data_IF_073424104243
#
_entry.id   IF_073424104243
#
_cell.length_a   1.000
_cell.length_b   1.000
_cell.length_c   1.000
_cell.angle_alpha   90.00
_cell.angle_beta   90.00
_cell.angle_gamma   90.00
#
_symmetry.space_group_name_H-M   'P 1'
#
loop_
_entity.id
_entity.type
_entity.pdbx_description
1 polymer ?
#
# COMPACT_ATOMS: atom_id res chain seq x y z
N UNK A 1 -2.25 -19.37 16.87
CA UNK A 1 -2.33 -19.68 15.79
C UNK A 1 -0.61 -19.34 15.28
N UNK A 2 -0.59 -20.10 14.36
CA UNK A 2 1.11 -19.61 13.78
C UNK A 2 1.30 -19.47 12.78
N UNK A 3 1.59 -17.99 12.63
CA UNK A 3 1.62 -17.32 11.50
C UNK A 3 2.64 -16.75 10.89
N UNK A 4 3.05 -17.28 9.24
CA UNK A 4 4.18 -16.63 8.56
C UNK A 4 3.57 -15.65 7.96
N UNK A 5 4.09 -14.22 8.27
CA UNK A 5 3.47 -13.30 7.29
C UNK A 5 5.32 -13.24 6.66
N UNK A 6 5.02 -12.54 5.03
CA UNK A 6 5.88 -12.95 3.93
C UNK A 6 5.86 -11.51 3.10
N UNK A 7 6.57 -10.62 2.83
CA UNK A 7 6.30 -9.29 2.45
C UNK A 7 7.83 -8.92 1.61
N UNK A 8 8.27 -8.01 0.26
CA UNK A 8 9.01 -7.94 0.16
C UNK A 8 9.64 -7.00 0.74
N UNK A 9 9.26 -6.24 1.53
CA UNK A 9 9.42 -5.08 2.34
C UNK A 9 9.32 -4.69 3.98
N UNK A 10 10.50 -4.32 4.61
CA UNK A 10 9.57 -4.73 6.00
C UNK A 10 11.02 -3.36 6.74
N UNK A 11 10.27 -2.50 7.68
CA UNK A 11 11.40 -1.75 8.13
C UNK A 11 12.15 -2.01 8.39
N UNK A 12 13.30 -0.83 8.58
CA UNK A 12 13.27 0.27 8.41
C UNK A 12 12.99 0.87 7.05
N UNK A 13 12.77 0.25 5.97
CA UNK A 13 12.00 0.97 4.85
C UNK A 13 10.87 1.71 4.97
N UNK A 14 10.34 2.84 4.43
CA UNK A 14 9.28 3.86 4.70
C UNK A 14 8.40 3.41 3.58
N UNK A 15 7.58 3.22 3.78
CA UNK A 15 5.80 3.03 3.03
C UNK A 15 5.20 2.48 3.53
N UNK A 16 3.64 2.71 2.92
CA UNK A 16 2.33 2.26 3.57
C UNK A 16 2.34 0.49 3.69
N UNK A 17 2.47 -0.30 2.81
CA UNK A 17 2.60 -1.55 2.75
C UNK A 17 3.69 -2.08 3.82
N UNK A 18 5.35 -1.72 4.37
CA UNK A 18 5.27 -2.00 4.87
C UNK A 18 5.36 -2.04 6.52
N UNK A 19 4.80 -0.64 6.72
CA UNK A 19 3.92 0.06 8.06
C UNK A 19 3.07 -1.24 8.11
N UNK A 20 2.23 -1.28 7.30
CA UNK A 20 1.15 -2.43 7.26
C UNK A 20 1.19 -3.90 7.91
N UNK A 21 2.67 -4.26 7.21
CA UNK A 21 3.02 -5.47 7.65
C UNK A 21 3.30 -5.49 9.04
N UNK A 22 4.49 -4.82 9.54
CA UNK A 22 4.46 -4.31 10.79
C UNK A 22 3.02 -4.61 11.79
N UNK A 23 2.43 -3.55 11.73
CA UNK A 23 1.12 -3.50 12.40
C UNK A 23 0.38 -4.49 12.54
N UNK A 24 -0.02 -5.54 11.38
CA UNK A 24 -0.56 -6.40 11.53
C UNK A 24 -0.21 -7.64 11.99
N UNK A 25 1.63 -7.46 12.13
CA UNK A 25 2.52 -8.52 12.82
C UNK A 25 1.89 -8.05 14.32
N UNK A 26 2.30 -7.18 14.70
CA UNK A 26 2.46 -6.49 16.21
C UNK A 26 0.95 -6.94 16.56
N UNK A 27 -0.25 -6.37 16.11
CA UNK A 27 -1.61 -6.61 16.11
C UNK A 27 -2.06 -8.39 16.62
N UNK A 28 -1.56 -8.90 15.59
CA UNK A 28 -1.63 -10.61 15.64
C UNK A 28 -1.17 -11.41 16.91
N UNK A 29 0.05 -10.72 17.35
CA UNK A 29 1.05 -11.17 18.21
C UNK A 29 0.32 -10.75 19.60
N UNK A 30 -0.08 -9.27 19.91
CA UNK A 30 -1.35 -8.92 21.12
C UNK A 30 -1.90 -9.57 21.07
N UNK A 31 -2.96 -10.61 20.12
CA UNK A 31 -4.21 -11.01 20.11
C UNK A 31 -3.81 -12.59 20.77
N UNK A 32 -2.20 -13.01 20.87
CA UNK A 32 -1.92 -14.03 21.36
C UNK A 32 -1.55 -15.28 19.97
N UNK A 33 -1.11 -14.54 18.73
CA UNK A 33 -0.44 -15.39 17.82
C UNK A 33 0.71 -15.37 17.86
N UNK A 34 1.30 -16.13 17.29
CA UNK A 34 2.95 -17.32 16.89
C UNK A 34 2.88 -16.31 15.81
N UNK A 35 3.77 -15.04 16.02
CA UNK A 35 3.92 -14.19 14.10
C UNK A 35 5.69 -14.39 14.08
N UNK A 36 5.85 -14.85 12.72
CA UNK A 36 7.40 -14.42 12.19
C UNK A 36 6.80 -13.77 10.80
N UNK A 37 7.83 -12.83 11.18
CA UNK A 37 8.03 -11.88 9.32
C UNK A 37 9.30 -12.67 8.99
N UNK A 38 9.15 -12.87 7.47
CA UNK A 38 9.75 -13.10 6.87
C UNK A 38 10.00 -12.16 5.65
N UNK A 39 11.26 -11.80 5.10
CA UNK A 39 10.91 -10.31 4.09
C UNK A 39 12.56 -10.43 3.22
N UNK A 40 12.66 -9.47 2.32
CA UNK A 40 13.80 -9.67 1.79
C UNK A 40 14.92 -9.35 2.76
N UNK A 41 16.08 -10.11 1.83
CA UNK A 41 17.52 -10.08 2.86
C UNK A 41 18.40 -8.13 2.29
N UNK A 42 18.56 -7.13 2.91
CA UNK A 42 19.24 -6.01 3.25
C UNK A 42 20.84 -6.04 3.32
N UNK A 43 21.45 -5.18 2.32
CA UNK A 43 22.82 -4.98 2.93
C UNK A 43 22.81 -4.15 4.27
N UNK A 44 23.50 -4.14 5.09
CA UNK A 44 23.57 -3.52 6.63
C UNK A 44 22.54 -3.58 7.31
N UNK A 45 21.51 -4.69 6.99
CA UNK A 45 20.46 -4.99 8.00
C UNK A 45 21.05 -6.47 8.88
N UNK A 46 20.66 -7.04 9.63
CA UNK A 46 20.64 -7.92 9.97
C UNK A 46 19.46 -9.36 9.61
N UNK A 47 20.20 -9.93 9.49
CA UNK A 47 19.47 -11.82 8.90
C UNK A 47 18.44 -11.98 9.81
N UNK A 48 18.31 -11.93 11.14
CA UNK A 48 17.63 -11.97 12.34
C UNK A 48 17.56 -11.00 12.90
N UNK A 49 16.51 -10.24 13.67
CA UNK A 49 15.90 -9.65 14.35
C UNK A 49 14.60 -9.34 15.26
N UNK A 50 14.87 -9.16 16.48
CA UNK A 50 13.30 -9.13 16.93
C UNK A 50 13.12 -7.57 16.76
N UNK A 51 11.69 -7.77 16.36
CA UNK A 51 10.89 -6.43 16.79
C UNK A 51 10.21 -6.06 17.24
N UNK A 52 10.10 -5.72 18.77
CA UNK A 52 9.39 -5.34 20.03
C UNK A 52 8.53 -7.05 20.12
N UNK A 53 9.43 -8.13 20.14
CA UNK A 53 8.78 -9.48 20.05
C UNK A 53 8.32 -9.91 18.78
N UNK A 54 8.37 -9.70 18.12
CA UNK A 54 8.08 -10.50 16.27
C UNK A 54 9.44 -10.23 15.52
N UNK A 55 9.90 -12.04 15.94
CA UNK A 55 10.93 -12.12 15.32
C UNK A 55 11.11 -12.16 13.73
N UNK A 56 11.89 -11.00 13.13
CA UNK A 56 12.00 -10.69 11.65
C UNK A 56 13.58 -11.53 11.26
N UNK A 57 12.95 -12.43 9.48
CA UNK A 57 13.67 -13.12 9.50
C UNK A 57 14.07 -12.83 7.83
N UNK A 58 15.13 -12.18 7.46
CA UNK A 58 15.73 -11.23 6.05
C UNK A 58 16.36 -12.74 5.22
N UNK A 59 15.74 -12.84 3.96
CA UNK A 59 16.37 -13.81 3.22
C UNK A 59 16.62 -13.58 2.66
N UNK A 60 18.11 -14.49 2.15
CA UNK A 60 18.70 -14.14 0.30
C UNK A 60 18.03 -14.70 -0.35
N UNK A 61 18.64 -13.82 -1.53
CA UNK A 61 18.05 -14.16 -2.51
C UNK A 61 19.17 -14.49 -3.93
N UNK A 62 18.76 -15.20 -5.09
CA UNK A 62 20.07 -15.16 -5.71
C UNK A 62 20.85 -14.25 -6.22
N UNK A 63 20.68 -13.32 -6.53
CA UNK A 63 21.15 -11.57 -6.27
C UNK A 63 21.98 -11.00 -5.39
N UNK A 64 21.86 -12.15 -4.08
CA UNK A 64 22.96 -11.64 -2.82
C UNK A 64 23.64 -12.61 -2.85
N UNK A 65 23.48 -13.74 -3.32
CA UNK A 65 24.47 -14.91 -3.15
C UNK A 65 25.66 -15.00 -4.69
N UNK A 66 24.67 -14.07 -5.62
CA UNK A 66 25.73 -14.46 -6.69
C UNK A 66 26.16 -12.71 -7.18
N UNK A 67 27.37 -12.34 -7.04
CA UNK A 67 27.82 -11.07 -7.26
C UNK A 67 27.74 -10.12 -8.40
N UNK A 68 27.53 -10.80 -10.02
CA UNK A 68 27.18 -10.62 -10.86
C UNK A 68 25.66 -9.99 -10.99
N UNK A 69 25.01 -10.40 -10.53
CA UNK A 69 23.75 -10.28 -10.76
C UNK A 69 23.14 -8.53 -9.24
N UNK A 70 24.10 -8.30 -8.93
CA UNK A 70 23.93 -7.80 -8.18
C UNK A 70 23.14 -6.17 -8.35
N UNK A 71 21.78 -6.03 -8.21
CA UNK A 71 21.22 -4.56 -8.41
C UNK A 71 21.47 -3.16 -7.38
N UNK A 72 20.99 -2.37 -7.78
CA UNK A 72 21.45 -1.02 -7.13
C UNK A 72 20.50 -1.41 -5.66
N UNK A 73 20.96 -0.72 -4.72
CA UNK A 73 20.13 -1.14 -3.15
C UNK A 73 18.73 -0.61 -3.43
N UNK A 74 18.53 0.92 -4.12
CA UNK A 74 16.89 1.31 -4.00
C UNK A 74 16.16 0.63 -4.67
N UNK A 75 16.61 -0.42 -5.55
CA UNK A 75 15.31 -1.35 -6.28
C UNK A 75 15.75 -3.00 -5.93
N UNK A 76 15.92 -2.70 -4.68
CA UNK A 76 15.97 -4.24 -4.54
C UNK A 76 14.75 -5.17 -3.95
N UNK A 77 13.49 -5.35 -5.21
CA UNK A 77 12.34 -5.92 -4.63
C UNK A 77 12.64 -7.34 -4.93
N UNK A 78 12.14 -8.41 -4.49
CA UNK A 78 11.51 -10.03 -5.11
C UNK A 78 11.16 -9.95 -6.58
N UNK A 79 11.69 -10.55 -7.66
CA UNK A 79 11.54 -10.78 -8.84
C UNK A 79 9.85 -11.34 -8.90
N UNK A 80 8.88 -10.78 -9.78
CA UNK A 80 8.05 -11.29 -9.77
C UNK A 80 7.75 -13.16 -10.49
N UNK A 81 8.80 -13.99 -9.69
CA UNK A 81 8.76 -15.25 -9.89
C UNK A 81 9.50 -15.96 -9.10
N UNK A 82 9.56 -17.39 -8.81
CA UNK A 82 10.18 -17.73 -7.57
C UNK A 82 11.61 -17.92 -7.72
N UNK A 83 12.24 -16.78 -6.11
CA UNK A 83 13.75 -17.26 -6.53
C UNK A 83 13.93 -18.22 -5.81
N UNK A 84 15.20 -19.06 -6.42
CA UNK A 84 15.44 -20.59 -5.95
C UNK A 84 16.21 -20.37 -4.64
N UNK A 85 17.07 -19.28 -4.51
CA UNK A 85 17.67 -19.57 -2.73
C UNK A 85 16.50 -19.00 -1.48
N UNK A 86 15.53 -17.93 -2.70
CA UNK A 86 14.52 -17.47 -1.24
C UNK A 86 13.68 -18.91 -1.20
N UNK A 87 13.23 -19.53 -1.69
CA UNK A 87 12.73 -20.88 -1.85
C UNK A 87 13.10 -21.75 -0.79
N UNK A 88 14.40 -22.04 -0.79
CA UNK A 88 15.31 -22.90 0.10
C UNK A 88 15.19 -22.47 1.46
N UNK A 89 15.39 -21.22 1.42
CA UNK A 89 15.26 -20.32 2.86
C UNK A 89 14.07 -20.55 3.35
N UNK A 90 12.66 -20.12 2.76
CA UNK A 90 11.46 -20.38 2.81
C UNK A 90 11.12 -22.03 3.70
N UNK A 91 11.28 -22.50 3.24
CA UNK A 91 11.70 -24.27 3.33
C UNK A 91 12.06 -24.23 4.93
N UNK A 92 13.42 -24.23 4.75
CA UNK A 92 14.10 -24.66 5.92
C UNK A 92 13.54 -23.45 7.35
N UNK A 93 12.68 -22.11 7.19
CA UNK A 93 11.76 -21.57 7.78
C UNK A 93 10.36 -21.89 8.01
N UNK A 94 9.82 -22.89 7.16
CA UNK A 94 8.64 -23.28 7.63
C UNK A 94 8.91 -25.09 8.40
N UNK A 95 10.04 -25.39 8.50
CA UNK A 95 10.03 -26.40 8.41
C UNK A 95 10.74 -26.02 10.18
N UNK A 96 11.16 -25.40 10.61
CA UNK A 96 11.55 -24.63 11.94
C UNK A 96 10.51 -24.50 12.45
N UNK A 97 9.81 -23.44 11.63
CA UNK A 97 8.56 -22.77 12.80
C UNK A 97 7.42 -23.32 12.47
N UNK A 98 7.41 -24.16 11.52
CA UNK A 98 5.65 -24.72 11.20
C UNK A 98 4.49 -24.19 10.96
N UNK A 99 4.60 -23.51 10.25
CA UNK A 99 3.58 -22.24 9.93
C UNK A 99 2.09 -22.93 10.02
N UNK A 100 0.78 -22.39 10.33
CA UNK A 100 -0.51 -23.36 10.34
C UNK A 100 -1.11 -22.33 9.31
N UNK A 101 -0.45 -21.33 8.44
CA UNK A 101 -0.76 -20.23 7.47
C UNK A 101 -0.07 -19.41 7.09
N UNK A 102 0.44 -19.45 6.01
CA UNK A 102 1.17 -18.15 5.14
C UNK A 102 0.44 -17.15 4.51
N UNK A 103 0.95 -15.69 5.26
CA UNK A 103 0.14 -14.53 4.30
C UNK A 103 1.56 -14.07 4.01
N UNK A 104 1.56 -14.24 2.33
CA UNK A 104 1.99 -13.38 1.60
C UNK A 104 1.77 -12.17 0.98
N UNK A 105 2.11 -11.03 0.70
CA UNK A 105 1.80 -10.01 0.05
C UNK A 105 2.92 -9.31 -1.16
N UNK A 106 2.64 -8.86 -2.28
CA UNK A 106 3.57 -8.51 -3.08
C UNK A 106 4.50 -9.51 -4.02
N UNK A 107 5.26 -9.28 -4.90
CA UNK A 107 6.00 -10.59 -5.18
C UNK A 107 6.60 -11.46 -4.51
N UNK A 108 7.42 -11.30 -2.83
CA UNK A 108 7.25 -11.99 -2.33
C UNK A 108 6.48 -13.73 -2.85
N UNK A 109 5.53 -13.41 -2.70
CA UNK A 109 4.50 -14.72 -2.69
C UNK A 109 4.81 -15.33 -4.15
N UNK A 110 5.55 -15.26 -5.01
CA UNK A 110 6.00 -16.27 -5.82
C UNK A 110 6.77 -17.27 -5.61
N UNK A 111 7.72 -17.17 -4.53
CA UNK A 111 8.79 -17.28 -3.82
C UNK A 111 7.82 -18.42 -2.57
N UNK A 112 7.06 -17.80 -1.86
CA UNK A 112 5.76 -18.72 -1.18
C UNK A 112 5.33 -19.49 -1.99
N UNK A 113 4.63 -19.57 -3.15
CA UNK A 113 3.92 -20.37 -3.41
C UNK A 113 4.72 -21.53 -4.29
N UNK A 114 5.94 -21.24 -4.73
CA UNK A 114 6.62 -21.86 -5.35
C UNK A 114 7.70 -23.45 -3.88
N UNK A 115 7.30 -22.40 -2.95
CA UNK A 115 8.05 -23.62 -1.66
C UNK A 115 7.19 -24.33 -1.01
N UNK A 116 5.84 -24.22 -1.39
CA UNK A 116 4.49 -25.02 -1.17
C UNK A 116 4.34 -26.08 -2.12
N UNK A 117 5.08 -26.14 -3.00
CA UNK A 117 5.11 -27.69 -3.93
C UNK A 117 5.83 -28.53 -3.03
N UNK A 118 4.46 -29.70 -2.91
CA UNK A 118 4.68 -31.08 -2.17
C UNK A 118 4.49 -30.64 -0.54
N UNK A 119 3.98 -29.40 -0.30
CA UNK A 119 3.59 -29.39 1.16
C UNK A 119 2.19 -28.86 1.30
N UNK A 120 1.45 -28.93 2.10
CA UNK A 120 -0.01 -28.53 2.61
C UNK A 120 -0.23 -27.84 4.02
N UNK A 121 0.25 -26.50 3.42
CA UNK A 121 0.11 -25.21 4.03
C UNK A 121 -0.60 -24.00 3.38
N UNK A 122 -1.52 -23.65 3.85
CA UNK A 122 -2.50 -22.57 3.35
C UNK A 122 -1.84 -21.26 2.98
N UNK A 123 -2.00 -20.66 1.99
CA UNK A 123 -1.53 -19.47 0.98
C UNK A 123 -2.55 -18.37 1.43
N UNK A 124 -2.77 -17.62 2.09
CA UNK A 124 -2.93 -16.43 1.60
C UNK A 124 -3.06 -15.01 0.39
N UNK A 125 -2.82 -15.06 -0.08
CA UNK A 125 -2.19 -14.26 -1.08
C UNK A 125 -2.89 -12.47 -1.04
N UNK A 126 -2.26 -11.88 -0.48
CA UNK A 126 -2.43 -10.31 -0.46
C UNK A 126 -2.25 -9.12 -1.77
N UNK A 127 -3.37 -9.05 -2.33
CA UNK A 127 -2.88 -7.83 -3.35
C UNK A 127 -3.04 -6.52 -2.72
N UNK A 128 -1.94 -5.87 -2.13
CA UNK A 128 -1.89 -4.71 -1.70
C UNK A 128 -1.94 -3.26 -2.57
N UNK A 129 -1.43 -3.67 -3.35
CA UNK A 129 -1.05 -2.72 -5.04
C UNK A 129 -1.33 -3.61 -6.16
N UNK A 130 -0.56 -3.49 -7.38
CA UNK A 130 -1.14 -3.60 -8.58
C UNK A 130 -0.31 -4.69 -9.14
N UNK A 131 0.75 -5.19 -8.42
CA UNK A 131 1.89 -6.43 -8.65
C UNK A 131 1.90 -7.33 -9.32
N UNK A 132 0.68 -8.35 -9.01
CA UNK A 132 0.08 -8.99 -10.05
C UNK A 132 -0.32 -9.19 -10.95
N UNK A 133 -0.69 -7.71 -11.85
CA UNK A 133 -1.52 -7.58 -12.72
C UNK A 133 -0.36 -6.52 -13.84
N UNK A 134 0.42 -5.58 -12.99
CA UNK A 134 1.62 -4.71 -13.22
C UNK A 134 2.86 -4.95 -13.20
N UNK A 135 3.74 -5.20 -14.11
CA UNK A 135 5.19 -5.04 -13.69
C UNK A 135 5.70 -3.80 -12.87
N UNK A 136 4.95 -2.83 -13.09
CA UNK A 136 5.48 -1.75 -12.57
C UNK A 136 5.02 -0.90 -10.82
N UNK A 137 3.70 -1.98 -10.45
CA UNK A 137 2.96 -2.43 -9.26
C UNK A 137 1.99 -0.93 -9.73
N UNK A 138 2.24 -0.11 -10.32
CA UNK A 138 1.25 1.40 -10.26
C UNK A 138 -0.08 0.96 -11.07
N UNK A 139 -0.32 0.24 -12.21
CA UNK A 139 -1.60 0.18 -13.14
C UNK A 139 -1.61 1.39 -14.24
N UNK A 140 -0.29 2.05 -14.27
CA UNK A 140 -0.37 3.11 -15.24
C UNK A 140 0.30 3.07 -16.53
N UNK A 141 -0.41 3.37 -17.46
CA UNK A 141 0.05 3.20 -18.81
C UNK A 141 0.00 5.08 -19.23
N UNK A 142 1.02 5.39 -19.93
CA UNK A 142 1.31 6.47 -20.51
C UNK A 142 0.19 7.71 -20.13
N UNK A 143 0.17 7.67 -18.84
CA UNK A 143 -0.43 8.76 -17.70
C UNK A 143 -1.72 8.19 -17.40
N UNK A 144 -2.26 7.47 -17.97
CA UNK A 144 -3.54 7.08 -17.58
C UNK A 144 -3.65 5.64 -16.93
N UNK A 145 -4.92 5.43 -16.23
CA UNK A 145 -5.27 4.38 -15.41
C UNK A 145 -5.25 2.81 -16.48
N UNK A 146 -4.39 1.49 -16.81
CA UNK A 146 -4.01 0.80 -17.80
C UNK A 146 -5.08 0.01 -17.84
N UNK A 147 -5.83 -0.60 -19.24
CA UNK A 147 -6.59 -1.58 -19.20
C UNK A 147 -6.19 -2.91 -18.95
N UNK A 148 -5.46 -3.35 -18.41
CA UNK A 148 -4.93 -4.59 -18.09
C UNK A 148 -3.36 -4.88 -19.09
N UNK A 149 -3.15 -5.91 -18.72
CA UNK A 149 -1.90 -6.66 -19.12
C UNK A 149 -2.03 -7.53 -20.72
N UNK A 150 -1.18 -7.09 -21.29
CA UNK A 150 -1.05 -7.74 -22.66
C UNK A 150 0.54 -7.45 -23.15
N UNK A 151 1.09 -8.74 -23.46
CA UNK A 151 2.19 -9.45 -24.01
C UNK A 151 3.22 -7.82 -24.32
N UNK A 152 3.32 -7.23 -25.55
CA UNK A 152 3.63 -6.15 -25.82
C UNK A 152 3.48 -5.55 -25.34
N UNK A 153 2.79 -4.90 -24.81
CA UNK A 153 2.43 -3.01 -24.21
C UNK A 153 2.95 -3.30 -22.77
N UNK A 154 2.91 -4.87 -21.76
CA UNK A 154 3.67 -4.63 -20.45
C UNK A 154 5.27 -5.05 -20.70
N UNK A 155 6.02 -5.38 -21.89
CA UNK A 155 7.38 -5.62 -22.09
C UNK A 155 7.94 -4.09 -22.29
N UNK A 156 7.36 -2.90 -23.54
CA UNK A 156 7.71 -1.78 -23.95
C UNK A 156 7.34 -0.92 -22.42
N UNK A 157 6.76 -1.34 -21.52
CA UNK A 157 6.19 -0.14 -20.48
C UNK A 157 7.11 -0.61 -19.43
N UNK A 158 7.02 -1.48 -19.25
CA UNK A 158 8.46 -2.31 -18.24
C UNK A 158 9.52 -1.74 -18.59
N UNK A 159 10.15 -2.08 -20.09
CA UNK A 159 11.62 -1.75 -20.61
C UNK A 159 11.66 -0.41 -20.19
N UNK A 160 10.64 0.47 -20.55
CA UNK A 160 10.83 2.22 -20.28
C UNK A 160 11.18 2.41 -18.45
N UNK A 161 10.68 1.45 -17.76
CA UNK A 161 10.33 1.98 -16.64
C UNK A 161 11.93 1.45 -15.93
N UNK A 162 12.40 0.26 -16.44
CA UNK A 162 13.39 -0.63 -15.43
C UNK A 162 14.53 -0.60 -16.33
N UNK A 163 14.39 -0.64 -17.68
CA UNK A 163 15.91 -0.42 -18.54
C UNK A 163 15.31 -1.65 -19.44
N UNK A 164 15.59 -2.38 -20.70
CA UNK A 164 15.62 -3.45 -21.39
C UNK A 164 16.06 -4.33 -20.77
N UNK A 165 16.39 -5.44 -20.56
CA UNK A 165 16.36 -6.31 -19.82
C UNK A 165 15.60 -6.79 -18.67
N UNK A 166 15.70 -6.23 -18.09
CA UNK A 166 15.20 -5.80 -16.72
C UNK A 166 14.24 -5.60 -16.58
N UNK A 167 13.00 -4.80 -17.35
CA UNK A 167 11.72 -4.90 -17.51
C UNK A 167 10.89 -5.80 -18.40
N UNK A 168 11.42 -6.36 -19.43
CA UNK A 168 11.01 -7.34 -19.97
C UNK A 168 10.86 -8.90 -19.25
N UNK A 169 12.24 -9.16 -18.35
CA UNK A 169 11.82 -10.11 -17.41
C UNK A 169 10.94 -9.67 -16.34
N UNK A 170 10.84 -8.96 -15.90
CA UNK A 170 9.63 -8.29 -15.03
C UNK A 170 8.26 -8.54 -15.61
N UNK A 171 8.35 -8.00 -16.70
CA UNK A 171 6.90 -8.12 -17.56
C UNK A 171 6.76 -9.38 -17.73
N UNK A 172 7.62 -10.37 -18.12
CA UNK A 172 7.56 -11.86 -18.96
C UNK A 172 7.11 -12.71 -17.32
N UNK A 173 7.93 -12.51 -16.50
CA UNK A 173 7.56 -13.08 -15.03
C UNK A 173 5.92 -12.89 -14.02
N UNK A 174 5.34 -12.00 -14.64
CA UNK A 174 4.35 -11.16 -13.83
C UNK A 174 3.32 -11.97 -14.69
N UNK A 175 3.65 -12.10 -16.16
CA UNK A 175 2.45 -12.85 -17.00
C UNK A 175 2.60 -14.40 -16.95
N UNK A 176 3.86 -14.31 -16.48
CA UNK A 176 4.22 -16.46 -17.11
C UNK A 176 3.56 -17.04 -15.77
N UNK A 177 3.99 -16.29 -14.65
CA UNK A 177 3.87 -17.14 -13.16
C UNK A 177 2.37 -16.72 -12.26
N UNK A 178 1.31 -16.35 -13.01
CA UNK A 178 0.50 -16.40 -12.76
C UNK A 178 -0.47 -17.76 -12.02
N UNK A 179 -0.38 -18.59 -13.00
CA UNK A 179 -1.12 -20.07 -12.63
C UNK A 179 -0.38 -20.70 -11.70
N UNK A 180 1.01 -20.50 -11.17
CA UNK A 180 1.88 -20.91 -10.18
C UNK A 180 0.84 -20.45 -8.26
N UNK A 181 0.26 -18.87 -8.50
CA UNK A 181 -0.39 -18.11 -7.98
C UNK A 181 -1.95 -18.69 -7.88
N UNK A 182 -2.08 -18.95 -9.11
CA UNK A 182 -3.61 -19.70 -8.69
C UNK A 182 -3.88 -21.03 -8.53
N UNK A 183 -2.85 -21.89 -8.42
CA UNK A 183 -2.74 -23.23 -8.32
C UNK A 183 -2.26 -23.16 -6.65
N UNK A 184 -1.67 -22.17 -6.10
CA UNK A 184 -1.20 -22.39 -4.85
C UNK A 184 -1.85 -21.22 -3.98
N UNK A 185 -2.71 -20.21 -4.19
CA UNK A 185 -3.44 -19.66 -3.05
C UNK A 185 -5.04 -20.18 -2.73
N UNK A 186 -4.97 -20.04 -1.48
CA UNK A 186 -6.28 -20.99 -0.63
C UNK A 186 -7.34 -20.28 -0.42
N UNK A 187 -6.40 -18.89 -0.41
CA UNK A 187 -7.71 -17.90 0.09
C UNK A 187 -7.10 -15.93 -0.98
N UNK A 188 -7.31 -15.25 -1.53
CA UNK A 188 -7.20 -13.95 -1.79
C UNK A 188 -7.70 -12.80 -1.17
N UNK A 189 -6.52 -11.79 -1.17
CA UNK A 189 -6.74 -10.74 -0.40
C UNK A 189 -6.81 -9.54 -0.84
N UNK A 190 -7.90 -9.25 -0.70
CA UNK A 190 -7.62 -7.26 -1.51
C UNK A 190 -7.91 -6.19 -0.64
N UNK A 191 -6.89 -5.29 -0.63
CA UNK A 191 -6.75 -4.51 0.44
C UNK A 191 -8.38 -2.58 -0.21
N UNK A 192 -8.80 -3.11 -1.24
CA UNK A 192 -10.11 -2.38 -1.79
C UNK A 192 -10.84 -3.01 -2.92
N UNK A 193 -12.33 -2.37 -3.03
CA UNK A 193 -12.96 -2.86 -3.69
C UNK A 193 -12.42 -3.20 -5.51
N UNK A 194 -11.75 -2.12 -5.50
CA UNK A 194 -11.02 -1.41 -7.04
C UNK A 194 -9.40 -2.46 -6.99
N UNK A 195 -8.74 -2.85 -6.27
CA UNK A 195 -7.67 -3.71 -6.07
C UNK A 195 -8.41 -5.14 -6.68
N UNK A 196 -9.31 -5.36 -5.97
CA UNK A 196 -9.78 -6.60 -6.06
C UNK A 196 -11.00 -6.70 -7.45
N UNK A 197 -11.43 -5.97 -8.03
CA UNK A 197 -11.75 -5.58 -9.45
C UNK A 197 -10.46 -6.14 -10.17
N UNK A 198 -9.58 -5.42 -10.20
CA UNK A 198 -8.47 -5.72 -10.61
C UNK A 198 -7.65 -6.95 -10.57
N UNK A 199 -7.92 -7.44 -9.44
CA UNK A 199 -7.07 -9.43 -9.41
C UNK A 199 -8.33 -9.82 -10.36
N UNK A 200 -9.68 -10.28 -9.81
CA UNK A 200 -10.41 -10.77 -10.99
C UNK A 200 -10.28 -10.90 -12.05
N UNK A 201 -10.41 -9.48 -12.66
CA UNK A 201 -10.12 -9.37 -14.14
C UNK A 201 -8.61 -9.82 -14.09
N UNK A 202 -7.63 -10.17 -13.75
CA UNK A 202 -6.31 -10.15 -14.64
C UNK A 202 -5.85 -10.74 -14.15
N UNK A 203 -5.66 -11.37 -12.62
CA UNK A 203 -5.09 -12.42 -12.12
C UNK A 203 -5.62 -14.42 -12.06
N UNK A 204 -6.88 -14.00 -11.95
CA UNK A 204 -8.14 -15.08 -12.05
C UNK A 204 -8.72 -15.18 -13.30
N UNK A 205 -8.74 -16.46 -13.37
CA UNK A 205 -9.79 -17.14 -14.56
C UNK A 205 -10.79 -17.60 -13.55
N UNK A 206 -12.20 -18.33 -14.65
CA UNK A 206 -13.43 -18.73 -14.33
C UNK A 206 -13.32 -20.06 -13.18
N UNK A 207 -12.42 -20.65 -13.55
CA UNK A 207 -12.18 -21.96 -12.53
C UNK A 207 -11.48 -21.44 -10.97
N UNK A 208 -10.15 -20.87 -11.39
CA UNK A 208 -9.64 -20.23 -10.19
C UNK A 208 -10.88 -19.37 -9.26
N UNK A 209 -11.87 -18.07 -9.82
CA UNK A 209 -12.51 -17.61 -9.59
C UNK A 209 -13.34 -18.67 -8.48
N UNK A 210 -13.84 -19.34 -9.37
CA UNK A 210 -15.11 -20.46 -9.04
C UNK A 210 -14.88 -21.02 -7.07
N UNK A 211 -13.22 -21.89 -7.23
CA UNK A 211 -12.39 -22.36 -5.91
C UNK A 211 -11.78 -21.38 -5.65
N UNK A 212 -11.50 -20.24 -5.66
CA UNK A 212 -10.07 -19.63 -4.40
C UNK A 212 -11.35 -18.48 -4.02
N UNK A 213 -11.79 -18.36 -2.42
CA UNK A 213 -12.42 -17.06 -2.22
C UNK A 213 -11.48 -15.80 -2.01
N UNK A 214 -12.41 -15.00 -2.50
CA UNK A 214 -11.42 -13.24 -2.16
C UNK A 214 -12.07 -12.63 -1.44
N UNK A 215 -11.84 -11.95 -0.67
CA UNK A 215 -12.39 -11.44 0.69
C UNK A 215 -11.46 -9.75 0.61
N UNK A 216 -11.97 -8.86 0.75
CA UNK A 216 -11.60 -7.28 0.36
C UNK A 216 -11.56 -7.06 2.03
N UNK A 217 -10.35 -6.66 2.14
CA UNK A 217 -9.95 -5.98 4.05
C UNK A 217 -9.29 -5.03 4.26
N UNK A 218 -9.70 -3.52 4.26
CA UNK A 218 -8.96 -2.74 4.07
C UNK A 218 -7.59 -2.72 5.02
N UNK A 219 -6.61 -1.88 4.76
CA UNK A 219 -5.51 -1.30 5.69
C UNK A 219 -6.13 -0.53 7.04
N UNK A 220 -5.75 -1.04 8.18
CA UNK A 220 -5.90 -0.25 9.41
C UNK A 220 -4.56 0.60 10.12
N UNK A 221 -4.95 1.45 10.95
CA UNK A 221 -3.95 2.79 11.48
C UNK A 221 -4.30 1.89 13.34
N UNK A 222 -3.14 2.24 13.49
CA UNK A 222 -2.89 1.97 15.34
C UNK A 222 -2.52 3.69 15.44
N UNK A 223 -2.86 4.35 16.42
CA UNK A 223 -2.72 5.65 17.14
C UNK A 223 -1.26 5.98 17.74
N UNK A 224 -0.45 6.10 16.87
CA UNK A 224 1.21 6.53 17.79
C UNK A 224 1.02 7.71 18.61
N UNK A 225 1.35 8.16 19.85
CA UNK A 225 1.41 8.92 20.85
C UNK A 225 2.64 9.85 19.82
N UNK A 226 2.43 11.26 20.19
CA UNK A 226 3.50 11.80 20.32
C UNK A 226 4.21 12.34 20.88
N UNK A 227 5.71 12.70 21.09
CA UNK A 227 6.22 12.53 22.23
C UNK A 227 5.47 14.43 23.05
N UNK A 228 5.40 13.72 24.69
CA UNK A 228 5.08 14.83 25.27
C UNK A 228 5.30 15.81 25.35
N UNK A 229 7.02 16.21 25.26
CA UNK A 229 7.70 17.64 25.02
C UNK A 229 8.28 17.98 23.75
N UNK A 230 8.64 18.74 23.06
CA UNK A 230 9.54 19.59 21.88
C UNK A 230 8.64 18.83 20.56
N UNK A 231 7.73 19.38 20.37
CA UNK A 231 7.07 19.41 19.12
C UNK A 231 7.07 21.01 18.60
N UNK A 232 7.68 21.70 19.49
CA UNK A 232 7.61 23.27 18.76
C UNK A 232 8.40 23.51 17.55
N UNK A 233 9.87 23.04 17.92
CA UNK A 233 10.56 23.55 17.04
C UNK A 233 10.30 22.67 15.19
N UNK A 234 9.46 21.39 15.57
CA UNK A 234 9.58 21.01 14.54
C UNK A 234 8.39 20.99 13.32
N UNK A 235 6.86 21.31 13.99
CA UNK A 235 6.02 22.43 13.84
C UNK A 235 5.88 23.66 13.49
N UNK A 236 7.38 24.33 13.35
CA UNK A 236 7.57 25.69 13.51
C UNK A 236 7.48 26.25 11.92
N UNK A 237 7.88 25.67 10.35
CA UNK A 237 7.45 25.73 9.38
C UNK A 237 6.12 25.60 9.00
N UNK A 238 5.48 25.22 9.87
CA UNK A 238 3.67 25.14 9.39
C UNK A 238 3.03 26.52 9.72
N UNK A 239 2.63 27.29 8.86
CA UNK A 239 1.38 28.32 8.96
C UNK A 239 0.80 28.64 10.28
N UNK A 240 0.78 29.64 10.69
CA UNK A 240 0.27 30.07 12.17
C UNK A 240 -1.52 30.05 12.01
N UNK A 241 -2.12 30.51 10.63
CA UNK A 241 -3.21 30.40 10.65
C UNK A 241 -3.83 29.23 9.68
N UNK A 242 -4.93 29.14 9.47
CA UNK A 242 -5.16 28.11 8.37
C UNK A 242 -4.74 27.46 7.31
N UNK A 243 -4.83 26.42 6.93
CA UNK A 243 -3.89 25.81 5.58
C UNK A 243 -4.88 24.56 5.00
N UNK A 244 -3.79 24.43 3.41
CA UNK A 244 -4.89 23.17 2.76
C UNK A 244 -3.53 22.22 3.01
N UNK A 245 -3.77 21.20 3.01
CA UNK A 245 -2.60 19.93 3.46
C UNK A 245 -2.60 18.64 2.32
N UNK A 246 -1.92 18.84 1.85
CA UNK A 246 -1.34 17.55 1.04
C UNK A 246 -0.51 16.43 1.71
N UNK A 247 -0.52 15.75 1.67
CA UNK A 247 1.05 14.37 2.03
C UNK A 247 1.15 13.24 1.22
N UNK A 248 2.14 13.36 1.05
CA UNK A 248 2.92 12.23 -0.07
C UNK A 248 3.94 12.45 -0.80
N UNK A 249 4.46 11.62 -1.46
CA UNK A 249 5.56 12.09 -2.52
C UNK A 249 5.10 12.94 -3.63
N UNK A 250 5.96 13.55 -3.82
CA UNK A 250 5.52 15.01 -4.62
C UNK A 250 5.84 14.50 -6.33
N UNK A 251 5.24 13.86 -6.41
CA UNK A 251 5.02 13.39 -7.85
C UNK A 251 4.29 13.16 -9.01
N UNK A 252 4.19 13.46 -10.05
CA UNK A 252 3.31 13.59 -11.31
C UNK A 252 2.20 12.44 -10.99
N UNK A 253 2.69 11.05 -10.35
CA UNK A 253 1.51 10.14 -10.25
C UNK A 253 0.90 10.39 -9.07
N UNK A 254 0.84 11.35 -8.13
CA UNK A 254 0.11 11.62 -6.91
C UNK A 254 -0.55 12.80 -7.32
N UNK A 255 -0.61 13.31 -8.27
CA UNK A 255 -1.28 14.30 -9.06
C UNK A 255 -0.80 15.60 -8.56
N UNK A 256 0.68 15.89 -8.11
CA UNK A 256 0.96 17.54 -7.74
C UNK A 256 0.70 18.60 -8.97
N UNK A 257 0.94 18.08 -10.27
CA UNK A 257 0.74 19.07 -11.44
C UNK A 257 -0.60 19.66 -11.19
N UNK A 258 -1.95 18.08 -11.22
CA UNK A 258 -3.20 19.03 -11.18
C UNK A 258 -3.74 19.71 -10.06
N UNK A 259 -3.04 19.37 -8.80
CA UNK A 259 -3.45 20.03 -7.43
C UNK A 259 -2.86 21.58 -7.79
N UNK A 260 -1.15 21.56 -8.55
CA UNK A 260 -0.94 22.73 -8.65
C UNK A 260 -1.97 23.62 -9.66
N UNK A 261 -2.23 22.84 -10.75
CA UNK A 261 -3.24 23.58 -11.77
C UNK A 261 -4.14 24.19 -10.71
N UNK A 262 -4.66 23.67 -10.42
CA UNK A 262 -6.60 23.84 -9.30
C UNK A 262 -6.41 25.01 -8.43
N UNK A 263 -4.92 25.02 -7.66
CA UNK A 263 -4.63 25.95 -6.74
C UNK A 263 -4.24 27.36 -7.15
N UNK A 264 -4.08 27.67 -8.23
CA UNK A 264 -3.98 28.88 -9.18
C UNK A 264 -4.89 29.07 -9.92
N UNK A 265 -6.18 28.60 -9.75
CA UNK A 265 -7.45 29.03 -10.01
C UNK A 265 -8.54 29.80 -9.05
N UNK A 266 -7.90 29.27 -7.84
CA UNK A 266 -8.41 30.12 -6.62
C UNK A 266 -7.95 31.71 -6.43
N UNK A 267 -9.16 32.08 -5.99
CA UNK A 267 -8.84 33.28 -5.39
C UNK A 267 -8.90 33.70 -4.36
N UNK A 268 -7.61 34.18 -3.77
CA UNK A 268 -7.06 34.47 -2.61
C UNK A 268 -7.45 33.30 -1.48
N UNK A 269 -6.60 32.24 -2.01
CA UNK A 269 -6.93 31.19 -1.40
C UNK A 269 -6.05 30.85 -0.15
N UNK A 270 -6.20 29.72 1.14
CA UNK A 270 -5.48 29.74 1.99
C UNK A 270 -4.34 29.15 1.46
N UNK A 271 -3.17 29.09 2.00
CA UNK A 271 -1.68 28.84 1.74
C UNK A 271 -1.72 27.09 1.98
N UNK A 272 -1.52 26.66 1.16
CA UNK A 272 -1.12 25.41 0.68
C UNK A 272 0.27 24.22 1.48
N UNK A 273 0.20 23.44 1.89
CA UNK A 273 1.13 22.79 2.62
C UNK A 273 1.47 21.65 1.91
N UNK A 274 2.52 21.30 1.59
CA UNK A 274 2.89 20.18 0.75
C UNK A 274 3.69 19.15 1.34
N UNK A 275 3.32 18.52 2.36
CA UNK A 275 4.39 17.05 3.35
C UNK A 275 4.40 16.05 2.63
N UNK A 276 5.90 16.12 2.32
CA UNK A 276 6.73 15.07 1.95
C UNK A 276 8.05 15.37 0.58
N UNK A 277 8.64 13.95 0.58
CA UNK A 277 9.69 14.39 0.20
C UNK A 277 9.38 14.66 -1.73
N UNK A 278 10.51 15.43 -1.95
CA UNK A 278 10.71 15.99 -3.42
C UNK A 278 11.46 14.88 -4.28
N UNK A 279 11.00 14.61 -5.75
CA UNK A 279 11.39 13.58 -6.72
C UNK A 279 11.71 14.29 -7.91
N UNK A 280 12.26 13.64 -8.61
CA UNK A 280 12.63 13.93 -10.20
C UNK A 280 11.76 14.92 -11.16
N UNK A 281 10.79 14.29 -10.54
CA UNK A 281 9.51 14.89 -11.41
C UNK A 281 8.93 15.73 -10.38
N UNK A 282 9.04 16.41 -9.77
CA UNK A 282 8.39 17.35 -8.70
C UNK A 282 8.33 18.76 -9.79
N UNK A 283 7.19 19.15 -9.82
CA UNK A 283 7.40 20.91 -10.17
C UNK A 283 8.25 21.46 -9.62
N UNK A 284 8.78 22.22 -10.43
CA UNK A 284 9.66 22.91 -10.00
C UNK A 284 9.64 24.57 -9.69
N UNK A 285 8.39 25.16 -10.19
CA UNK A 285 7.58 26.25 -10.42
C UNK A 285 6.29 26.27 -9.34
N UNK A 286 6.28 26.65 -8.04
CA UNK A 286 5.58 26.76 -7.19
C UNK A 286 4.89 27.83 -6.86
N UNK A 287 3.32 28.26 -6.68
CA UNK A 287 3.16 29.11 -6.21
C UNK A 287 3.41 29.95 -4.66
N UNK A 288 3.83 31.26 -4.83
CA UNK A 288 4.20 32.10 -3.71
C UNK A 288 3.82 31.25 -2.20
N UNK A 289 2.51 31.13 -2.28
CA UNK A 289 1.47 30.74 -1.35
C UNK A 289 1.54 29.39 -0.68
N UNK A 290 2.14 28.49 -2.06
CA UNK A 290 2.78 27.09 -1.87
C UNK A 290 3.83 26.38 -0.66
N UNK A 291 3.82 25.98 0.64
CA UNK A 291 4.62 25.57 1.21
C UNK A 291 5.02 24.18 1.42
N UNK A 292 6.53 23.92 0.94
CA UNK A 292 6.92 22.34 0.75
C UNK A 292 7.35 22.24 1.93
N UNK A 293 7.35 21.15 2.83
CA UNK A 293 8.59 20.83 3.73
C UNK A 293 8.50 18.87 3.96
N UNK A 294 9.56 18.80 4.32
CA UNK A 294 10.12 17.34 3.91
C UNK A 294 10.59 16.52 5.34
N UNK A 295 10.68 15.29 5.46
CA UNK A 295 11.31 14.94 6.55
C UNK A 295 10.39 14.75 7.57
N UNK A 296 9.24 15.04 8.03
CA UNK A 296 8.63 15.24 9.22
C UNK A 296 8.31 14.00 9.83
N UNK A 297 8.21 13.60 11.44
CA UNK A 297 8.16 12.30 11.59
C UNK A 297 6.84 12.22 11.53
N UNK A 298 6.13 10.85 11.50
CA UNK A 298 4.37 10.35 11.34
C UNK A 298 4.22 11.58 12.40
N UNK A 299 4.40 11.63 13.55
CA UNK A 299 3.22 12.28 15.28
C UNK A 299 3.20 13.83 14.43
N UNK A 300 4.50 14.50 13.50
CA UNK A 300 4.12 15.86 13.09
C UNK A 300 3.04 15.74 12.33
N UNK A 301 3.22 14.68 11.34
CA UNK A 301 2.34 14.80 10.23
C UNK A 301 1.03 14.54 10.83
N UNK A 302 0.56 13.97 11.66
CA UNK A 302 -0.59 14.08 12.35
C UNK A 302 -1.19 15.53 13.18
N UNK A 303 -0.13 16.13 13.79
CA UNK A 303 -0.28 17.14 14.07
C UNK A 303 -0.33 18.52 12.95
N UNK A 304 -0.26 18.58 12.31
CA UNK A 304 -0.32 19.10 10.82
C UNK A 304 -2.02 19.15 9.99
N UNK A 305 -2.00 17.21 9.97
CA UNK A 305 -3.68 17.09 9.80
C UNK A 305 -4.27 18.10 10.76
N UNK A 306 -4.17 18.12 12.24
CA UNK A 306 -5.29 18.98 13.54
C UNK A 306 -5.10 20.07 13.03
N UNK A 307 -4.26 20.70 12.19
CA UNK A 307 -3.83 22.50 12.34
C UNK A 307 -4.57 22.80 11.14
N UNK A 308 -4.90 21.39 9.76
CA UNK A 308 -5.06 22.18 8.77
C UNK A 308 -7.02 22.12 8.35
N UNK A 309 -7.03 23.50 7.65
CA UNK A 309 -8.87 23.41 7.02
C UNK A 309 -9.38 21.72 7.00
N UNK A 310 -8.54 21.21 5.58
CA UNK A 310 -8.98 19.87 5.19
C UNK A 310 -7.66 19.62 4.33
N UNK A 311 -8.19 17.98 3.56
CA UNK A 311 -6.56 17.14 3.08
C UNK A 311 -7.32 17.31 1.40
N UNK A 312 -6.11 17.39 0.45
CA UNK A 312 -6.62 17.22 -0.77
C UNK A 312 -5.44 16.32 -1.67
N UNK A 313 -6.07 15.33 -2.32
CA UNK A 313 -4.95 13.98 -2.02
C UNK A 313 -5.34 13.25 -3.70
N UNK A 314 -4.89 14.12 -4.37
CA UNK A 314 -5.02 14.22 -6.42
C UNK A 314 -4.64 13.39 -7.02
N UNK A 315 -4.49 11.99 -6.61
CA UNK A 315 -3.67 11.05 -6.96
C UNK A 315 -4.03 10.83 -8.70
N UNK A 316 -3.39 10.30 -9.57
CA UNK A 316 -3.90 10.52 -10.90
C UNK A 316 -3.51 8.61 -10.71
N UNK A 317 -3.13 7.79 -9.88
CA UNK A 317 -2.64 6.34 -9.71
C UNK A 317 -3.98 5.94 -9.43
N UNK A 318 -4.90 5.30 -9.96
CA UNK A 318 -5.76 4.32 -8.87
C UNK A 318 -5.00 3.96 -7.50
N UNK A 319 -5.19 4.33 -6.49
CA UNK A 319 -4.65 4.06 -5.14
C UNK A 319 -5.11 3.13 -4.88
N UNK A 320 -4.26 1.61 -4.40
CA UNK A 320 -5.06 0.76 -3.60
C UNK A 320 -5.51 0.92 -2.80
N UNK A 321 -5.41 1.80 -2.07
CA UNK A 321 -6.47 2.12 -0.68
C UNK A 321 -6.44 3.57 -0.16
N UNK A 322 -5.48 4.14 -0.28
CA UNK A 322 -5.32 6.00 0.50
C UNK A 322 -4.98 5.53 2.07
N UNK A 323 -3.76 5.34 2.43
CA UNK A 323 -3.73 5.35 4.02
C UNK A 323 -3.36 6.49 4.45
N UNK A 324 -3.38 8.25 3.71
CA UNK A 324 -3.05 9.01 3.70
C UNK A 324 -4.16 9.89 3.84
N UNK A 325 -5.61 9.38 3.01
CA UNK A 325 -6.71 9.78 3.57
C UNK A 325 -7.47 9.30 4.79
N UNK A 326 -7.18 7.55 5.24
CA UNK A 326 -7.86 7.74 6.54
C UNK A 326 -6.94 8.20 7.68
N UNK A 327 -5.83 9.04 7.70
CA UNK A 327 -5.22 9.48 8.45
C UNK A 327 -5.49 11.26 8.89
N UNK A 328 -6.28 11.48 7.73
CA UNK A 328 -6.78 12.75 7.47
C UNK A 328 -8.17 12.71 8.44
N UNK A 329 -8.91 11.38 8.07
CA UNK A 329 -9.81 11.55 8.34
C UNK A 329 -10.23 10.89 10.15
N UNK A 330 -9.61 10.24 10.44
CA UNK A 330 -9.08 9.92 11.92
C UNK A 330 -8.75 11.39 12.66
N UNK A 331 -8.22 12.24 11.97
CA UNK A 331 -8.35 13.52 12.63
C UNK A 331 -9.17 14.62 12.68
N UNK A 332 -10.48 14.00 11.65
CA UNK A 332 -12.10 14.62 11.51
C UNK A 332 -11.48 15.74 10.42
N UNK A 333 -10.90 15.60 9.47
CA UNK A 333 -10.30 16.44 8.42
C UNK A 333 -11.58 15.88 7.20
N UNK A 334 -12.19 16.93 6.42
CA UNK A 334 -12.52 16.68 5.04
C UNK A 334 -11.96 16.55 4.33
N UNK A 335 -11.76 15.46 3.28
CA UNK A 335 -10.41 15.30 2.27
C UNK A 335 -11.59 15.38 0.68
N UNK A 336 -10.60 16.18 -0.01
CA UNK A 336 -10.97 15.68 -1.33
C UNK A 336 -9.83 14.68 -2.15
N UNK A 337 -10.65 13.72 -2.65
CA UNK A 337 -9.79 12.42 -2.95
C UNK A 337 -10.11 12.15 -4.19
N UNK A 338 -9.74 10.89 -5.16
CA UNK A 338 -9.74 11.22 -6.41
C UNK A 338 -10.40 9.72 -6.99
N UNK A 339 -11.00 9.54 -7.58
CA UNK A 339 -11.43 8.13 -8.30
C UNK A 339 -10.83 7.73 -9.54
N UNK A 340 -11.07 6.80 -9.95
CA UNK A 340 -11.09 5.64 -9.48
C UNK A 340 -10.12 5.47 -8.69
N UNK A 341 -10.65 3.99 -7.82
CA UNK A 341 -9.38 3.66 -7.03
C UNK A 341 -10.17 3.60 -5.12
N UNK A 342 -9.03 2.83 -4.81
CA UNK A 342 -9.58 3.07 -3.26
C UNK A 342 -9.77 4.25 -2.42
N UNK A 343 -9.48 5.29 -3.07
CA UNK A 343 -10.06 6.26 -1.90
C UNK A 343 -11.70 6.24 -1.89
N UNK A 344 -12.41 5.81 -2.86
CA UNK A 344 -13.99 5.30 -3.36
C UNK A 344 -14.20 4.07 -1.79
N UNK A 345 -13.16 3.46 -1.57
CA UNK A 345 -13.44 2.52 -0.34
C UNK A 345 -13.54 3.22 0.96
N UNK A 346 -13.22 4.47 0.94
CA UNK A 346 -12.97 5.26 2.33
C UNK A 346 -14.41 5.99 1.92
N UNK A 347 -13.55 7.38 0.74
CA UNK A 347 -14.90 8.48 0.98
C UNK A 347 -15.91 8.08 0.37
N UNK A 348 -17.08 8.50 1.50
CA UNK A 348 -18.51 8.16 0.69
C UNK A 348 -18.43 10.14 -0.05
N UNK A 349 -18.62 10.65 -1.06
CA UNK A 349 -18.51 11.90 -1.73
C UNK A 349 -19.75 12.54 -1.50
N UNK A 350 -19.83 13.63 -0.87
CA UNK A 350 -20.54 14.36 -0.07
C UNK A 350 -20.83 14.03 1.22
N UNK A 351 -21.00 12.45 1.73
CA UNK A 351 -20.97 12.74 3.06
C UNK A 351 -19.76 13.07 4.23
N UNK A 352 -18.44 12.21 4.00
CA UNK A 352 -17.47 12.19 4.84
C UNK A 352 -16.04 12.73 3.67
N UNK A 353 -16.45 13.23 2.90
CA UNK A 353 -15.17 13.71 1.97
C UNK A 353 -16.09 14.24 0.42
N UNK A 354 -15.13 14.65 -0.38
CA UNK A 354 -15.19 15.04 -1.88
C UNK A 354 -14.73 14.00 -2.45
N UNK A 355 -15.08 13.37 -3.62
CA UNK A 355 -14.47 12.23 -4.68
C UNK A 355 -14.60 13.11 -6.38
N UNK A 356 -13.58 13.42 -6.83
CA UNK A 356 -13.48 14.09 -8.12
C UNK A 356 -12.39 13.26 -9.02
N UNK A 357 -12.82 13.23 -10.53
CA UNK A 357 -12.15 12.72 -11.35
C UNK A 357 -10.30 12.86 -11.23
N UNK A 358 -9.61 11.43 -11.41
CA UNK A 358 -8.41 11.78 -11.81
C UNK A 358 -7.63 12.60 -12.57
N UNK A 359 -6.64 13.38 -12.05
CA UNK A 359 -5.99 14.24 -13.20
C UNK A 359 -6.76 15.78 -13.52
N UNK A 360 -8.14 15.16 -13.16
CA UNK A 360 -9.33 16.50 -13.39
C UNK A 360 -9.55 18.00 -12.62
N UNK A 361 -8.11 18.60 -12.95
CA UNK A 361 -7.98 19.82 -12.16
C UNK A 361 -9.03 20.89 -12.24
N UNK A 362 -10.18 21.07 -12.87
CA UNK A 362 -11.01 21.48 -12.70
C UNK A 362 -11.96 21.30 -11.91
N UNK A 363 -12.54 19.97 -11.73
CA UNK A 363 -13.37 19.50 -10.91
C UNK A 363 -12.48 19.39 -9.19
N UNK A 364 -11.13 19.70 -9.24
CA UNK A 364 -10.78 19.31 -8.18
C UNK A 364 -10.13 20.86 -7.48
N UNK A 365 -10.42 21.90 -8.39
CA UNK A 365 -10.70 23.36 -7.98
C UNK A 365 -11.89 23.58 -7.26
N UNK A 366 -13.16 23.55 -8.31
CA UNK A 366 -14.42 23.26 -7.56
C UNK A 366 -14.85 22.44 -6.25
N UNK A 367 -14.05 21.48 -6.06
CA UNK A 367 -14.24 20.80 -5.12
C UNK A 367 -13.19 21.60 -4.06
N UNK A 368 -12.16 22.03 -3.64
CA UNK A 368 -11.37 22.67 -2.87
C UNK A 368 -12.43 24.24 -2.74
N UNK A 369 -12.51 24.76 -3.71
CA UNK A 369 -12.82 26.11 -3.43
C UNK A 369 -14.34 26.05 -2.72
N UNK A 370 -15.52 24.65 -2.81
CA UNK A 370 -16.45 24.41 -2.11
C UNK A 370 -15.98 23.89 -0.96
N UNK A 371 -14.75 23.73 -0.60
CA UNK A 371 -14.91 23.31 1.21
C UNK A 371 -13.98 24.63 1.59
N UNK A 372 -13.59 26.06 0.63
CA UNK A 372 -12.94 26.85 1.48
C UNK A 372 -14.18 28.08 1.52
N UNK A 373 -15.08 27.95 0.87
CA UNK A 373 -16.34 29.12 1.13
C UNK A 373 -17.91 28.66 1.44
N UNK A 374 -17.68 27.23 2.31
CA UNK A 374 -18.29 26.67 2.99
C UNK A 374 -17.71 25.48 4.37
N UNK A 375 -17.13 26.32 5.36
CA UNK A 375 -16.89 26.18 6.12
C UNK A 375 -17.84 24.73 7.61
N UNK A 376 -19.02 25.23 6.81
CA UNK A 376 -19.97 24.56 7.80
C UNK A 376 -19.94 23.23 7.30
N UNK A 377 -19.97 23.00 5.96
CA UNK A 377 -20.02 21.89 5.16
C UNK A 377 -18.41 21.13 5.52
N UNK A 378 -17.30 21.81 5.17
CA UNK A 378 -16.25 21.02 5.69
C UNK A 378 -16.20 20.91 6.88
N UNK A 379 -16.24 21.16 8.14
CA UNK A 379 -16.60 20.95 9.33
C UNK A 379 -17.58 19.02 9.27
N UNK A 380 -18.75 19.47 8.99
CA UNK A 380 -19.52 18.19 9.11
C UNK A 380 -19.25 17.32 8.36
N UNK A 381 -18.22 17.59 7.04
CA UNK A 381 -17.60 16.55 6.38
C UNK A 381 -16.68 15.94 7.38
N UNK A 382 -15.84 16.83 8.24
CA UNK A 382 -14.88 16.32 8.38
C UNK A 382 -14.93 15.59 9.86
N UNK A 383 -16.18 15.48 10.45
CA UNK A 383 -17.14 14.75 11.62
C UNK A 383 -17.11 13.40 11.46
N UNK A 384 -17.99 13.49 9.89
CA UNK A 384 -18.52 12.07 9.69
C UNK A 384 -17.34 11.40 8.79
N UNK A 385 -16.39 11.60 8.55
CA UNK A 385 -14.94 11.76 8.16
C UNK A 385 -14.10 10.83 9.79
N UNK A 386 -14.58 11.67 10.28
CA UNK A 386 -13.79 10.44 11.86
C UNK A 386 -14.60 9.39 12.19
N UNK A 387 -16.05 9.78 12.17
CA UNK A 387 -16.82 8.70 12.63
C UNK A 387 -16.67 7.20 11.32
N UNK A 388 -16.54 7.47 10.19
CA UNK A 388 -16.34 6.54 9.40
C UNK A 388 -14.74 5.93 9.31
N UNK A 389 -13.80 6.49 9.75
CA UNK A 389 -11.88 6.13 10.32
C UNK A 389 -12.14 5.01 11.01
N UNK A 390 -12.96 4.97 12.12
CA UNK A 390 -13.17 4.26 13.67
C UNK A 390 -13.44 2.68 12.89
N UNK A 391 -14.22 2.70 11.29
CA UNK A 391 -14.22 1.31 10.67
C UNK A 391 -12.76 0.32 10.07
N UNK A 392 -12.05 1.41 10.23
CA UNK A 392 -10.72 1.24 10.20
C UNK A 392 -9.60 0.97 10.74
N UNK A 393 -9.88 0.90 12.02
CA UNK A 393 -9.17 0.60 13.07
C UNK A 393 -8.55 -0.62 13.39
N UNK A 394 -7.42 -1.38 14.68
CA UNK A 394 -7.41 -2.43 14.43
C UNK A 394 -8.04 -3.64 15.13
N UNK A 395 -9.38 -2.95 16.02
CA UNK A 395 -9.88 -3.91 16.42
C UNK A 395 -11.65 -4.47 15.76
N UNK A 396 -11.62 -3.17 14.81
CA UNK A 396 -12.38 -3.88 13.90
C UNK A 396 -11.57 -4.67 12.60
N UNK A 397 -10.86 -4.30 12.16
CA UNK A 397 -9.84 -4.81 10.29
C UNK A 397 -8.95 -6.31 11.18
N UNK A 398 -8.52 -6.50 12.56
CA UNK A 398 -7.73 -7.57 12.54
C UNK A 398 -8.67 -8.65 12.40
N UNK A 399 -9.78 -8.69 13.16
CA UNK A 399 -10.59 -10.15 13.61
C UNK A 399 -11.04 -10.19 12.08
N UNK A 400 -10.86 -9.32 11.15
CA UNK A 400 -11.05 -10.34 9.65
C UNK A 400 -10.18 -10.77 8.87
N UNK A 401 -8.58 -10.23 9.20
CA UNK A 401 -7.55 -11.08 9.48
C UNK A 401 -7.54 -12.60 9.95
N UNK A 402 -8.06 -13.02 11.10
CA UNK A 402 -8.07 -13.98 11.71
C UNK A 402 -9.53 -15.30 11.47
N UNK A 403 -10.39 -14.88 10.68
CA UNK A 403 -11.11 -14.98 10.44
C UNK A 403 -11.06 -15.85 8.84
N UNK A 404 -10.23 -14.69 7.99
CA UNK A 404 -9.56 -15.23 6.53
C UNK A 404 -8.77 -16.27 7.19
N UNK A 405 -7.74 -16.22 8.12
CA UNK A 405 -6.35 -17.54 7.77
C UNK A 405 -7.47 -18.42 8.55
N UNK A 406 -8.34 -18.15 9.76
CA UNK A 406 -8.84 -19.87 10.19
C UNK A 406 -10.14 -20.21 8.75
N UNK A 407 -10.40 -19.61 8.01
CA UNK A 407 -10.88 -20.11 6.64
C UNK A 407 -9.66 -21.21 5.81
N UNK A 408 -9.15 -20.25 5.58
CA UNK A 408 -7.67 -20.65 4.75
C UNK A 408 -7.28 -22.17 5.70
N UNK A 409 -7.22 -22.14 6.73
CA UNK A 409 -6.42 -23.70 7.37
C UNK A 409 -7.22 -24.24 7.39
N UNK A 410 -9.34 -24.12 7.68
CA UNK A 410 -10.01 -25.42 7.19
C UNK A 410 -9.69 -25.91 5.96
N UNK A 411 -9.96 -25.33 4.52
CA UNK A 411 -10.17 -25.43 3.52
C UNK A 411 -8.74 -26.26 2.88
N UNK A 412 -7.51 -25.80 3.90
CA UNK A 412 -6.60 -27.06 3.79
C UNK A 412 -6.72 -28.44 3.92
N UNK A 413 -7.25 -28.52 5.66
CA UNK A 413 -7.49 -29.34 6.07
C UNK A 413 -8.55 -30.66 5.65
N UNK A 414 -9.73 -29.39 4.81
CA UNK A 414 -10.49 -30.40 4.36
C UNK A 414 -10.24 -30.91 3.11
N UNK A 415 -9.34 -30.41 2.30
CA UNK A 415 -8.81 -30.76 1.22
C UNK A 415 -7.75 -32.21 0.96
N UNK A 416 -6.75 -31.71 2.45
CA UNK A 416 -6.31 -33.39 2.70
C UNK A 416 -6.88 -34.82 3.06
N UNK A 417 -8.30 -34.09 3.16
CA UNK A 417 -9.39 -35.66 3.57
C UNK A 417 -9.84 -35.99 2.22
N UNK A 418 -9.70 -35.53 0.93
CA UNK A 418 -10.29 -35.77 0.07
C UNK A 418 -8.62 -36.90 -0.81
N UNK A 419 -9.00 -38.76 -0.39
CA UNK A 419 -8.52 -39.11 -1.53
C UNK A 419 -7.58 -39.20 -2.46
#
# INVERSE_FOLDING_TARGET
MRILLASDHYPPFIGGAQRQTRLIAHELRRRGHQVVVATVWQDRLPAREDDDGVPVRRLKQLRTVAPILRAPARRRHQPPFPDPVTVLELRRLMDHFRPDVIHAAGWFTYSCAAALIGRNVPLVVSARDYGFSCAKTTLMHRGEVCSGPALGKCMACAGAHYGVPRGWLAAAGVLSFRPLIRGKATVLHSVSQYVDLVVRRDLMDGEALARTPLEVIPTFRVDEDGPANGAGDVLRPLPKGPFILYVGALRRVKGIEALLAAYRRLVDPPPLVLLGTREADTPRDLPPDVLVIDGLPNWAVLEAWDRSLFGVLPSRLAEPFGSVVHEAMSRGKAVVGTTPGGHADIIEHGRNGLLVPAGDAEALEGAMRTLIEDPALCERLGTAARARARDFTADVVVPRYERLYARAIRAAGAAARIP
#
